data_IF_914225420712
#
_entry.id   IF_914225420712
#
_cell.length_a   1.000
_cell.length_b   1.000
_cell.length_c   1.000
_cell.angle_alpha   90.00
_cell.angle_beta   90.00
_cell.angle_gamma   90.00
#
_symmetry.space_group_name_H-M   'P 1'
#
loop_
_entity.id
_entity.type
_entity.pdbx_description
1 polymer ?
#
# COMPACT_ATOMS: atom_id res chain seq x y z
N UNK A 1 11.06 -26.59 13.11
CA UNK A 1 12.23 -26.02 13.47
C UNK A 1 11.64 -24.39 13.65
N UNK A 2 11.91 -23.61 14.88
CA UNK A 2 11.67 -22.16 15.17
C UNK A 2 11.70 -21.41 13.64
N UNK A 3 10.42 -21.12 13.25
CA UNK A 3 10.07 -19.99 12.30
C UNK A 3 10.00 -19.09 13.10
N UNK A 4 10.94 -18.46 13.38
CA UNK A 4 11.21 -17.04 13.75
C UNK A 4 11.54 -16.48 12.48
N UNK A 5 10.97 -15.07 12.50
CA UNK A 5 11.34 -14.01 11.22
C UNK A 5 12.49 -13.91 10.62
N UNK A 6 13.17 -13.55 10.01
CA UNK A 6 14.53 -13.34 9.52
C UNK A 6 14.94 -12.14 9.96
N UNK A 7 16.18 -11.93 10.59
CA UNK A 7 16.78 -10.73 10.99
C UNK A 7 16.30 -9.28 10.50
N UNK A 8 15.94 -9.68 8.86
CA UNK A 8 15.96 -8.39 8.41
C UNK A 8 14.53 -8.15 8.06
N UNK A 9 13.50 -9.07 8.33
CA UNK A 9 12.22 -8.85 8.30
C UNK A 9 11.50 -8.31 10.00
N UNK A 10 12.57 -8.14 10.82
CA UNK A 10 12.66 -7.84 12.47
C UNK A 10 12.47 -6.63 12.21
N UNK A 11 13.95 -6.19 11.69
CA UNK A 11 14.47 -5.05 11.22
C UNK A 11 13.21 -4.06 10.36
N UNK A 12 13.00 -4.40 9.64
CA UNK A 12 11.83 -3.71 8.71
C UNK A 12 10.21 -3.38 9.76
N UNK A 13 10.33 -4.21 10.31
CA UNK A 13 9.15 -4.20 11.65
C UNK A 13 8.80 -2.85 12.53
N UNK A 14 10.46 -3.26 12.79
CA UNK A 14 11.15 -2.01 13.88
C UNK A 14 11.06 -0.29 13.16
N UNK A 15 11.41 -0.38 11.86
CA UNK A 15 11.75 1.01 10.83
C UNK A 15 10.20 1.20 10.68
N UNK A 16 9.27 0.52 10.68
CA UNK A 16 7.49 0.61 10.24
C UNK A 16 7.29 1.26 11.64
N UNK A 17 7.77 0.79 12.54
CA UNK A 17 7.10 0.64 14.32
C UNK A 17 7.28 2.59 14.09
N UNK A 18 9.01 2.71 14.31
CA UNK A 18 9.63 3.76 14.16
C UNK A 18 9.30 5.38 13.28
N UNK A 19 8.94 4.47 12.26
CA UNK A 19 8.28 5.66 11.35
C UNK A 19 6.82 6.26 12.12
N UNK A 20 5.97 5.21 11.88
CA UNK A 20 4.65 5.43 12.76
C UNK A 20 4.69 6.18 14.00
N UNK A 21 5.55 6.19 15.20
CA UNK A 21 6.13 6.56 15.96
C UNK A 21 6.58 8.27 15.92
N UNK A 22 7.21 8.54 14.86
CA UNK A 22 8.63 9.33 15.31
C UNK A 22 8.21 10.46 13.93
N UNK A 23 7.42 9.99 12.80
CA UNK A 23 7.28 10.62 11.21
C UNK A 23 8.69 10.46 10.40
N UNK A 24 8.99 10.82 9.61
CA UNK A 24 10.48 10.50 8.98
C UNK A 24 11.22 11.63 9.20
N UNK A 25 10.71 13.04 9.51
CA UNK A 25 11.26 14.00 9.61
C UNK A 25 12.42 13.96 10.79
N UNK A 26 11.63 13.62 12.21
CA UNK A 26 12.77 13.43 13.25
C UNK A 26 13.15 12.36 13.63
N UNK A 27 12.81 11.07 12.65
CA UNK A 27 13.37 10.07 12.65
C UNK A 27 14.96 9.67 12.78
N UNK A 28 15.39 8.79 13.82
CA UNK A 28 17.08 8.55 13.97
C UNK A 28 17.23 7.43 13.57
N UNK A 29 18.34 6.77 13.34
CA UNK A 29 18.88 5.20 13.63
C UNK A 29 18.66 4.65 15.06
N UNK A 30 18.49 5.91 16.06
CA UNK A 30 19.13 5.11 17.42
C UNK A 30 16.88 4.98 17.97
N UNK A 31 15.89 5.85 17.25
CA UNK A 31 14.31 5.32 17.51
C UNK A 31 14.09 4.09 16.74
N UNK A 32 14.83 4.04 15.62
CA UNK A 32 14.40 3.05 15.02
C UNK A 32 15.01 1.54 15.73
N UNK A 33 16.02 1.78 16.45
CA UNK A 33 16.86 0.98 17.24
C UNK A 33 16.36 0.60 18.37
N UNK A 34 15.24 1.01 18.98
CA UNK A 34 14.84 1.20 20.12
C UNK A 34 13.21 0.40 20.07
N UNK A 35 12.77 0.81 18.71
CA UNK A 35 12.10 -0.03 18.38
C UNK A 35 11.92 -1.65 17.71
N UNK A 36 13.03 -1.94 17.76
CA UNK A 36 13.36 -2.78 17.33
C UNK A 36 13.93 -4.25 18.21
N UNK A 37 13.92 -5.04 17.99
CA UNK A 37 14.45 -6.64 19.30
C UNK A 37 15.80 -6.30 19.13
N UNK A 38 16.25 -5.97 18.30
CA UNK A 38 17.75 -5.72 17.64
C UNK A 38 18.99 -4.58 18.08
N UNK A 39 20.05 -4.38 18.68
CA UNK A 39 20.72 -3.92 19.21
C UNK A 39 21.14 -2.73 17.33
N UNK A 40 21.24 -1.61 17.99
CA UNK A 40 21.77 -0.45 16.95
C UNK A 40 23.18 -1.01 16.70
N UNK A 41 24.31 -1.61 17.27
CA UNK A 41 25.41 -2.40 16.57
C UNK A 41 25.07 -3.74 15.65
N UNK A 42 23.71 -4.54 15.59
CA UNK A 42 23.35 -4.90 14.23
C UNK A 42 23.10 -3.75 13.19
N UNK A 43 21.84 -2.61 13.57
CA UNK A 43 21.39 -2.16 12.61
C UNK A 43 22.69 -1.41 11.48
N UNK A 44 23.63 -0.97 12.13
CA UNK A 44 24.58 -0.24 11.71
C UNK A 44 26.01 -1.58 11.39
N UNK A 45 25.88 -3.06 11.24
CA UNK A 45 26.20 -4.01 10.61
C UNK A 45 25.34 -4.39 9.40
N UNK A 46 24.44 -3.73 9.10
CA UNK A 46 23.21 -4.66 8.10
C UNK A 46 23.34 -2.84 7.21
N UNK A 47 23.04 -1.87 7.86
CA UNK A 47 23.10 -0.47 7.35
C UNK A 47 23.93 0.35 7.57
N UNK A 48 24.55 1.04 6.68
CA UNK A 48 25.63 2.32 7.12
C UNK A 48 25.05 3.42 7.65
N UNK A 49 23.95 3.63 6.79
CA UNK A 49 23.33 5.16 7.17
C UNK A 49 21.15 4.77 7.27
N UNK A 50 21.08 5.77 7.51
CA UNK A 50 19.44 6.15 7.85
C UNK A 50 19.15 5.92 6.61
N UNK A 51 19.31 6.45 5.12
CA UNK A 51 19.17 6.11 4.14
C UNK A 51 19.16 4.92 3.59
N UNK A 52 20.10 4.11 3.60
CA UNK A 52 19.90 2.80 3.13
C UNK A 52 19.34 2.23 4.18
N UNK A 53 18.95 2.06 4.78
CA UNK A 53 17.71 0.84 6.20
C UNK A 53 16.32 1.94 5.14
N UNK A 54 16.17 2.81 4.80
CA UNK A 54 14.88 3.13 4.33
C UNK A 54 15.15 3.12 2.58
N UNK A 55 15.55 2.98 2.21
CA UNK A 55 16.05 2.38 0.52
C UNK A 55 15.10 0.96 0.85
N UNK A 56 16.24 0.16 2.04
CA UNK A 56 15.78 -1.24 2.24
C UNK A 56 13.89 -1.57 2.62
N UNK A 57 13.74 -0.41 3.02
CA UNK A 57 12.58 -0.31 3.92
C UNK A 57 11.57 -0.66 3.11
N UNK A 58 11.77 0.24 1.75
CA UNK A 58 10.96 1.19 0.62
C UNK A 58 10.59 -0.35 -0.29
N UNK A 59 11.76 -1.10 -0.52
CA UNK A 59 11.92 -2.44 -0.95
C UNK A 59 11.00 -3.42 -0.13
N UNK A 60 11.74 -3.44 0.85
CA UNK A 60 10.44 -4.53 1.59
C UNK A 60 9.14 -4.17 1.52
N UNK A 61 8.56 -3.14 1.60
CA UNK A 61 7.08 -2.81 1.59
C UNK A 61 6.46 -2.82 -0.03
N UNK A 62 7.43 -2.46 -0.64
CA UNK A 62 6.78 -3.40 -2.35
C UNK A 62 6.77 -4.53 -2.67
N UNK A 63 7.56 -5.01 -2.26
CA UNK A 63 7.61 -6.54 -2.39
C UNK A 63 6.89 -7.27 -1.78
N UNK A 64 6.01 -6.98 -0.41
CA UNK A 64 5.13 -7.06 0.48
C UNK A 64 3.90 -6.90 -0.63
N UNK A 65 3.97 -5.94 -1.33
CA UNK A 65 2.97 -5.09 -1.66
C UNK A 65 2.48 -6.17 -2.91
N UNK A 66 3.96 -6.91 -3.40
CA UNK A 66 3.72 -7.83 -5.08
C UNK A 66 3.19 -9.03 -4.05
N UNK A 67 3.46 -9.51 -3.14
CA UNK A 67 3.49 -10.77 -2.17
C UNK A 67 1.84 -10.64 -2.45
N UNK A 68 1.43 -9.40 -1.99
CA UNK A 68 -0.22 -9.50 -1.64
C UNK A 68 -0.80 -9.36 -2.61
N UNK A 69 -0.81 -8.79 -3.91
CA UNK A 69 -1.34 -8.55 -4.62
C UNK A 69 -1.55 -9.66 -5.87
N UNK A 70 -0.04 -10.66 -6.06
CA UNK A 70 -0.08 -12.27 -6.58
C UNK A 70 -0.88 -13.24 -5.88
N UNK A 71 -1.03 -12.99 -4.50
CA UNK A 71 -1.92 -14.02 -3.58
C UNK A 71 -3.39 -14.01 -4.70
N UNK A 72 -3.85 -12.68 -4.81
CA UNK A 72 -5.59 -12.82 -5.28
C UNK A 72 -5.62 -13.12 -6.82
N UNK A 73 -4.00 -13.17 -7.17
CA UNK A 73 -4.35 -13.68 -8.94
C UNK A 73 -5.34 -13.95 -9.69
N UNK A 74 -5.78 -15.02 -8.44
CA UNK A 74 -6.85 -15.86 -9.20
C UNK A 74 -8.54 -15.83 -8.83
N UNK A 75 -8.36 -14.63 -8.22
CA UNK A 75 -9.62 -13.83 -7.13
C UNK A 75 -10.58 -12.98 -9.00
N UNK A 76 -11.62 -13.30 -8.89
CA UNK A 76 -12.55 -12.49 -9.95
C UNK A 76 -12.04 -10.60 -10.21
N UNK A 77 -11.67 -10.93 -11.47
CA UNK A 77 -11.51 -9.25 -11.96
C UNK A 77 -11.74 -8.09 -11.11
N UNK A 78 -13.26 -8.17 -11.51
CA UNK A 78 -14.27 -7.41 -10.33
C UNK A 78 -13.68 -7.09 -8.70
N UNK A 79 -13.76 -8.39 -8.61
CA UNK A 79 -13.30 -8.03 -6.61
C UNK A 79 -11.62 -7.47 -6.36
N UNK A 80 -10.97 -8.17 -7.79
CA UNK A 80 -9.13 -7.37 -7.22
C UNK A 80 -9.42 -6.25 -7.83
N UNK A 81 -10.47 -5.75 -8.57
CA UNK A 81 -10.06 -4.21 -8.77
C UNK A 81 -10.57 -3.48 -7.69
N UNK A 82 -11.83 -4.03 -6.83
CA UNK A 82 -12.46 -3.12 -5.56
C UNK A 82 -11.61 -3.20 -4.34
N UNK A 83 -11.05 -4.57 -4.24
CA UNK A 83 -10.02 -4.26 -3.08
C UNK A 83 -9.02 -3.72 -3.20
N UNK A 84 -8.69 -3.48 -4.69
CA UNK A 84 -7.43 -2.54 -4.90
C UNK A 84 -7.64 -1.03 -4.62
N UNK A 85 -9.16 -0.70 -5.09
CA UNK A 85 -10.05 0.21 -4.54
C UNK A 85 -9.24 0.64 -2.96
N UNK A 86 -9.92 -0.64 -2.42
CA UNK A 86 -9.99 -0.82 -0.99
C UNK A 86 -9.26 -0.61 -0.27
N UNK A 87 -7.57 -0.49 -0.90
CA UNK A 87 -6.21 -0.60 -0.37
C UNK A 87 -5.91 1.04 0.21
N UNK A 88 -6.40 1.54 -0.71
CA UNK A 88 -6.25 3.32 -0.61
C UNK A 88 -7.02 4.16 0.29
N UNK A 89 -7.97 3.54 1.11
CA UNK A 89 -9.26 3.88 2.01
C UNK A 89 -8.64 3.70 3.40
N UNK A 90 -8.44 4.40 4.25
CA UNK A 90 -8.51 4.12 5.56
C UNK A 90 -9.52 3.85 6.49
N UNK A 91 -9.71 2.97 7.44
CA UNK A 91 -10.87 2.65 8.24
C UNK A 91 -10.40 3.56 9.49
N UNK A 92 -11.77 3.59 10.54
CA UNK A 92 -11.68 4.62 11.32
C UNK A 92 -10.91 4.50 12.47
N UNK A 93 -10.82 2.88 12.55
CA UNK A 93 -9.79 2.56 13.64
C UNK A 93 -8.50 2.22 13.50
N UNK A 94 -7.99 2.70 12.20
CA UNK A 94 -6.66 2.26 11.04
C UNK A 94 -6.02 3.93 11.64
N UNK A 95 -5.85 4.48 12.61
CA UNK A 95 -4.44 5.69 12.95
C UNK A 95 -3.56 5.23 12.81
N UNK A 96 -2.94 4.41 13.21
CA UNK A 96 -1.44 3.61 13.04
C UNK A 96 -0.77 3.31 11.55
N UNK A 97 -1.96 3.01 10.79
CA UNK A 97 -1.44 3.21 9.29
C UNK A 97 -1.19 4.67 8.56
N UNK A 98 -2.55 5.36 9.10
CA UNK A 98 -2.59 6.70 8.88
C UNK A 98 -1.59 7.52 8.54
N UNK A 99 -0.92 7.33 10.29
CA UNK A 99 0.49 7.68 10.93
C UNK A 99 1.43 7.59 10.13
N UNK A 100 1.31 6.08 9.67
CA UNK A 100 2.43 5.47 8.81
C UNK A 100 2.35 6.23 7.27
N UNK A 101 1.31 6.35 6.94
CA UNK A 101 1.46 6.84 5.46
C UNK A 101 1.72 8.57 5.35
N UNK A 102 1.78 9.26 6.92
CA UNK A 102 2.21 10.20 6.69
C UNK A 102 3.29 10.72 6.60
N UNK A 103 4.30 9.20 7.66
CA UNK A 103 6.02 9.11 7.61
C UNK A 103 5.94 9.08 5.86
N UNK A 104 5.57 8.35 5.52
CA UNK A 104 5.69 7.90 3.66
C UNK A 104 5.39 8.65 3.18
N UNK A 105 4.76 9.97 3.15
CA UNK A 105 4.67 10.85 2.02
C UNK A 105 5.74 12.08 2.66
N UNK A 106 5.93 12.07 3.62
CA UNK A 106 7.37 13.03 3.81
C UNK A 106 8.59 12.13 3.09
N UNK A 107 8.51 10.61 3.39
CA UNK A 107 9.58 10.19 2.79
C UNK A 107 9.88 10.11 1.65
N UNK A 108 8.77 10.30 0.41
CA UNK A 108 8.66 10.46 -0.80
C UNK A 108 8.76 11.99 -1.18
N UNK A 109 8.73 12.55 -0.56
CA UNK A 109 9.03 14.03 -0.97
C UNK A 109 10.99 14.40 -0.83
N UNK A 110 11.70 13.10 -0.51
CA UNK A 110 12.75 13.13 -0.87
C UNK A 110 13.68 12.53 -2.03
N UNK A 111 12.30 11.67 -2.85
CA UNK A 111 13.05 11.71 -3.98
C UNK A 111 13.58 12.33 -5.60
N UNK A 112 13.30 13.64 -5.40
CA UNK A 112 13.95 14.26 -6.28
C UNK A 112 15.25 14.86 -5.51
N UNK A 113 15.89 14.17 -4.31
CA UNK A 113 17.10 14.48 -3.69
C UNK A 113 17.72 13.47 -3.87
N UNK A 114 17.25 12.13 -4.01
CA UNK A 114 17.68 11.06 -3.58
C UNK A 114 17.59 9.77 -4.77
N UNK A 115 18.37 9.64 -5.57
CA UNK A 115 18.47 8.79 -6.52
C UNK A 115 17.32 7.40 -6.39
N UNK A 116 18.15 6.54 -5.19
CA UNK A 116 18.03 5.32 -4.55
C UNK A 116 16.22 5.21 -4.31
N UNK A 117 15.65 6.30 -3.82
CA UNK A 117 14.66 6.73 -3.14
C UNK A 117 13.88 6.62 -4.24
N UNK A 118 13.83 7.38 -5.60
CA UNK A 118 13.42 7.99 -6.85
C UNK A 118 13.07 6.61 -7.63
N UNK A 119 14.17 5.49 -7.56
CA UNK A 119 14.14 4.38 -8.18
C UNK A 119 12.75 3.16 -7.15
N UNK A 120 12.64 3.52 -6.37
CA UNK A 120 11.77 2.90 -5.09
C UNK A 120 9.85 3.37 -5.24
N UNK A 121 10.26 4.61 -5.35
CA UNK A 121 9.19 4.94 -5.54
C UNK A 121 8.60 4.87 -7.10
N UNK A 122 9.59 4.57 -8.28
CA UNK A 122 9.23 4.14 -9.57
C UNK A 122 8.57 2.96 -9.60
N UNK A 123 9.27 2.50 -8.98
CA UNK A 123 9.19 0.98 -8.95
C UNK A 123 7.82 0.50 -8.25
N UNK A 124 7.07 0.96 -7.21
CA UNK A 124 6.07 1.42 -6.51
C UNK A 124 4.69 1.85 -7.58
N UNK A 125 5.29 2.88 -8.27
CA UNK A 125 4.05 3.69 -9.47
C UNK A 125 4.11 2.44 -10.52
N UNK A 126 4.95 1.73 -10.97
CA UNK A 126 4.75 0.92 -11.57
C UNK A 126 4.19 -0.58 -11.44
N UNK A 127 4.50 -0.62 -10.18
CA UNK A 127 3.45 -2.41 -9.69
C UNK A 127 2.18 -1.90 -9.36
N UNK A 128 1.86 -0.18 -8.71
CA UNK A 128 0.46 -0.12 -8.89
C UNK A 128 -0.51 0.30 -10.49
N UNK A 129 0.11 0.77 -10.79
CA UNK A 129 -0.38 1.24 -12.42
C UNK A 129 -0.62 -0.66 -12.98
N UNK A 130 0.37 -1.05 -12.76
CA UNK A 130 0.54 -2.28 -13.65
C UNK A 130 -0.48 -3.68 -13.14
N UNK A 131 -0.66 -3.55 -11.72
CA UNK A 131 -2.26 -4.38 -11.53
C UNK A 131 -3.29 -4.08 -11.70
N UNK A 132 -3.53 -2.72 -11.77
CA UNK A 132 -4.49 -2.25 -12.54
C UNK A 132 -4.79 -2.74 -13.43
N UNK A 133 -4.04 -1.92 -14.56
CA UNK A 133 -4.08 -2.44 -16.12
C UNK A 133 -3.87 -3.79 -16.07
N UNK A 134 -3.45 -5.03 -15.47
CA UNK A 134 -3.78 -6.02 -15.03
C UNK A 134 -5.08 -6.41 -14.88
N UNK A 135 -5.42 -6.23 -13.88
CA UNK A 135 -6.70 -6.33 -13.45
C UNK A 135 -7.72 -6.31 -14.72
N UNK A 136 -7.76 -4.78 -15.34
CA UNK A 136 -8.64 -4.43 -16.70
C UNK A 136 -8.60 -5.35 -17.63
N UNK A 137 -7.15 -6.08 -18.07
CA UNK A 137 -6.96 -7.00 -19.57
C UNK A 137 -7.59 -8.01 -18.73
N UNK A 138 -7.69 -8.72 -17.81
CA UNK A 138 -8.22 -9.94 -17.43
C UNK A 138 -10.34 -10.41 -17.49
N UNK A 139 -10.17 -8.64 -17.01
CA UNK A 139 -11.60 -8.97 -16.79
C UNK A 139 -12.23 -7.94 -18.29
N UNK A 140 -11.39 -7.84 -19.20
CA UNK A 140 -11.77 -7.64 -20.60
C UNK A 140 -11.86 -8.92 -21.15
N UNK A 141 -10.51 -9.89 -21.51
CA UNK A 141 -10.72 -11.56 -21.38
C UNK A 141 -11.66 -12.04 -21.01
N UNK A 142 -12.02 -11.89 -19.81
CA UNK A 142 -13.55 -12.46 -19.61
C UNK A 142 -14.77 -11.99 -19.29
N UNK A 143 -14.64 -10.80 -20.26
CA UNK A 143 -16.18 -10.42 -20.55
C UNK A 143 -17.09 -9.28 -19.94
N UNK A 144 -15.98 -9.37 -18.49
CA UNK A 144 -16.74 -8.47 -17.04
C UNK A 144 -16.40 -7.13 -17.31
N UNK A 145 -15.41 -6.08 -17.94
CA UNK A 145 -15.28 -5.47 -18.37
C UNK A 145 -15.09 -4.89 -20.10
N UNK A 146 -15.68 -3.48 -20.41
CA UNK A 146 -15.55 -3.43 -21.47
C UNK A 146 -14.29 -2.75 -22.19
N UNK A 147 -14.21 -3.30 -23.17
CA UNK A 147 -12.72 -2.99 -24.19
C UNK A 147 -12.32 -1.29 -24.03
N UNK A 148 -11.34 -1.06 -23.27
CA UNK A 148 -10.91 0.18 -22.84
C UNK A 148 -9.20 0.19 -23.18
N UNK A 149 -8.71 1.46 -22.79
CA UNK A 149 -7.27 1.67 -23.00
C UNK A 149 -7.03 1.21 -21.65
N UNK A 150 -6.11 0.21 -21.48
CA UNK A 150 -5.78 -0.23 -19.75
C UNK A 150 -5.13 0.80 -18.89
N UNK A 151 -4.07 1.11 -19.84
CA UNK A 151 -3.20 2.13 -19.33
C UNK A 151 -3.25 3.42 -18.72
N UNK A 152 -3.79 3.69 -19.95
CA UNK A 152 -5.15 5.02 -19.29
C UNK A 152 -5.55 5.00 -18.12
N UNK A 153 -6.30 3.98 -18.23
CA UNK A 153 -7.28 3.97 -17.00
C UNK A 153 -6.85 3.61 -15.87
N UNK A 154 -5.78 2.87 -15.80
CA UNK A 154 -4.80 2.72 -15.06
C UNK A 154 -4.21 3.88 -14.31
N UNK A 155 -3.99 4.34 -14.98
CA UNK A 155 -3.02 6.12 -14.65
C UNK A 155 -3.53 7.07 -14.17
N UNK A 156 -5.21 6.76 -14.72
CA UNK A 156 -6.59 7.37 -13.70
C UNK A 156 -7.06 7.42 -12.36
N UNK A 157 -7.05 6.15 -12.42
CA UNK A 157 -7.63 5.35 -11.46
C UNK A 157 -6.45 5.84 -9.93
N UNK A 158 -5.11 5.41 -10.32
CA UNK A 158 -4.21 5.18 -9.41
C UNK A 158 -4.20 6.64 -8.87
N UNK A 159 -4.06 7.48 -9.77
CA UNK A 159 -3.66 8.84 -9.70
C UNK A 159 -5.40 9.69 -9.14
N UNK A 160 -6.13 9.20 -9.32
CA UNK A 160 -7.63 10.18 -8.25
C UNK A 160 -7.24 8.99 -7.03
N UNK A 161 -6.91 8.09 -6.83
CA UNK A 161 -6.40 7.51 -5.28
C UNK A 161 -5.41 8.04 -4.41
N UNK A 162 -4.26 7.99 -4.84
CA UNK A 162 -3.65 8.52 -4.59
C UNK A 162 -3.23 9.97 -4.34
N UNK A 163 -4.20 10.87 -5.39
CA UNK A 163 -4.45 12.15 -4.62
C UNK A 163 -5.46 12.39 -3.68
N UNK A 164 -6.38 11.87 -3.85
CA UNK A 164 -7.43 11.68 -2.59
C UNK A 164 -6.41 11.31 -1.21
N UNK A 165 -6.12 9.94 -0.97
CA UNK A 165 -5.08 9.58 0.06
C UNK A 165 -4.24 10.69 0.53
N UNK A 166 -3.66 11.78 0.02
CA UNK A 166 -2.33 12.65 -0.17
C UNK A 166 -3.26 14.21 0.28
N UNK A 167 -4.41 14.11 -0.34
CA UNK A 167 -5.22 15.22 0.52
C UNK A 167 -5.65 15.13 2.05
N UNK A 168 -6.15 13.88 2.01
CA UNK A 168 -6.71 13.32 3.07
C UNK A 168 -5.45 13.75 4.32
N UNK A 169 -4.48 12.90 3.97
CA UNK A 169 -3.29 13.22 5.16
C UNK A 169 -3.31 14.62 5.39
N UNK A 170 -2.78 15.28 4.26
CA UNK A 170 -2.55 16.93 4.74
C UNK A 170 -3.07 17.41 5.09
N UNK A 171 -4.39 17.21 5.28
CA UNK A 171 -5.12 18.21 5.75
C UNK A 171 -6.12 17.47 7.19
N UNK A 172 -5.54 15.80 7.53
CA UNK A 172 -6.16 15.84 8.59
C UNK A 172 -6.55 16.74 9.53
N UNK A 173 -5.21 17.13 10.37
CA UNK A 173 -5.58 18.32 11.28
C UNK A 173 -6.27 19.77 11.30
N UNK A 174 -6.56 19.82 9.97
CA UNK A 174 -7.61 21.64 9.90
C UNK A 174 -8.80 21.47 9.53
N UNK A 175 -9.32 20.00 9.15
CA UNK A 175 -10.88 19.63 9.39
C UNK A 175 -10.79 18.83 11.00
N UNK A 176 -10.71 19.40 11.92
CA UNK A 176 -11.54 18.74 12.93
C UNK A 176 -13.04 19.02 12.19
N UNK A 177 -13.12 17.68 12.48
CA UNK A 177 -14.84 17.35 12.10
C UNK A 177 -15.08 17.22 10.63
N UNK A 178 -14.90 15.63 10.48
CA UNK A 178 -15.83 15.50 9.26
C UNK A 178 -16.76 14.15 9.91
N UNK A 179 -17.39 14.12 10.14
CA UNK A 179 -18.87 13.50 10.84
C UNK A 179 -19.08 12.59 9.25
N UNK A 180 -17.96 11.41 8.73
CA UNK A 180 -17.86 10.35 7.81
C UNK A 180 -17.01 9.37 7.72
N UNK A 181 -16.76 8.62 6.72
CA UNK A 181 -16.16 7.58 6.89
C UNK A 181 -14.58 7.72 5.98
N UNK A 182 -14.07 9.45 6.16
CA UNK A 182 -13.14 9.55 5.28
C UNK A 182 -13.01 10.59 4.04
N UNK A 183 -12.26 10.72 3.11
CA UNK A 183 -12.41 11.75 2.14
C UNK A 183 -11.52 10.91 0.80
N UNK A 184 -10.69 10.36 1.74
CA UNK A 184 -10.26 9.21 0.85
C UNK A 184 -11.11 8.02 0.42
N UNK A 185 -12.57 7.65 1.51
CA UNK A 185 -13.22 6.52 0.71
C UNK A 185 -14.21 7.10 0.04
N UNK A 186 -14.75 8.55 0.30
CA UNK A 186 -15.29 9.63 -0.14
C UNK A 186 -15.41 9.42 -1.89
N UNK A 187 -13.97 9.57 -1.68
CA UNK A 187 -13.28 9.46 -3.75
C UNK A 187 -13.16 8.09 -4.11
N UNK A 188 -12.80 7.11 -3.57
CA UNK A 188 -12.88 5.89 -3.51
C UNK A 188 -14.47 5.60 -3.98
N UNK A 189 -15.16 5.43 -3.51
CA UNK A 189 -16.58 4.98 -3.85
C UNK A 189 -17.18 6.27 -5.41
N UNK A 190 -16.46 7.52 -5.08
CA UNK A 190 -16.29 8.03 -6.58
C UNK A 190 -16.05 7.36 -8.09
N UNK A 191 -14.87 6.84 -7.30
CA UNK A 191 -14.04 6.42 -8.54
C UNK A 191 -14.52 4.95 -8.86
N UNK A 192 -14.96 4.45 -7.79
CA UNK A 192 -15.80 2.99 -8.31
C UNK A 192 -17.17 3.39 -9.37
N UNK A 193 -18.05 4.07 -9.10
CA UNK A 193 -19.09 4.83 -9.45
C UNK A 193 -18.79 5.45 -10.86
N UNK A 194 -17.71 6.47 -11.03
CA UNK A 194 -18.05 7.31 -12.03
C UNK A 194 -16.59 6.96 -13.34
N UNK A 195 -16.04 6.19 -12.62
CA UNK A 195 -14.39 5.38 -13.47
C UNK A 195 -14.62 3.97 -13.86
N UNK A 196 -14.91 2.79 -12.53
CA UNK A 196 -15.33 1.45 -12.88
C UNK A 196 -16.54 1.32 -13.24
N UNK A 197 -17.91 1.75 -12.43
CA UNK A 197 -19.05 1.92 -13.20
C UNK A 197 -19.26 1.82 -14.54
N UNK A 198 -19.00 2.52 -15.36
CA UNK A 198 -18.75 3.01 -16.71
C UNK A 198 -17.82 2.30 -17.58
N UNK A 199 -17.00 1.16 -17.39
CA UNK A 199 -16.54 0.09 -17.77
C UNK A 199 -17.15 -1.75 -17.35
N UNK A 200 -17.96 -1.46 -16.81
CA UNK A 200 -19.10 -3.50 -16.86
C UNK A 200 -19.37 -3.51 -17.57
N UNK A 201 -19.86 -4.18 -17.97
CA UNK A 201 -20.35 -5.19 -19.02
C UNK A 201 -21.75 -4.93 -18.19
N UNK A 202 -23.05 -5.61 -19.28
CA UNK A 202 -24.09 -5.80 -19.07
C UNK A 202 -24.18 -6.47 -17.90
N UNK A 203 -25.13 -6.26 -17.03
CA UNK A 203 -25.46 -7.66 -15.54
C UNK A 203 -24.00 -7.67 -14.76
N UNK A 204 -23.41 -7.24 -14.43
CA UNK A 204 -21.59 -7.00 -13.82
C UNK A 204 -22.30 -6.07 -12.87
N UNK A 205 -21.86 -6.21 -11.46
CA UNK A 205 -22.41 -5.70 -10.48
C UNK A 205 -20.87 -5.51 -9.62
N UNK A 206 -19.93 -4.51 -8.90
CA UNK A 206 -19.24 -4.20 -8.31
C UNK A 206 -19.91 -4.91 -6.98
N UNK A 207 -18.92 -5.06 -6.52
CA UNK A 207 -19.28 -5.88 -4.56
C UNK A 207 -18.71 -4.79 -3.57
N UNK A 208 -19.61 -4.68 -2.85
CA UNK A 208 -19.60 -3.71 -1.19
C UNK A 208 -18.38 -2.81 -1.09
N UNK A 209 -17.57 -1.85 -1.27
CA UNK A 209 -16.31 -1.81 -0.85
C UNK A 209 -16.07 -2.09 0.62
N UNK A 210 -16.92 -2.13 1.38
CA UNK A 210 -16.79 -2.57 3.06
C UNK A 210 -16.43 -3.63 2.74
N UNK A 211 -17.23 -4.91 1.87
CA UNK A 211 -16.70 -6.36 1.64
C UNK A 211 -15.10 -6.66 1.73
N UNK A 212 -14.54 -5.78 0.62
CA UNK A 212 -12.97 -5.57 0.21
C UNK A 212 -12.39 -5.15 1.19
N UNK A 213 -12.73 -4.36 1.78
CA UNK A 213 -11.87 -3.46 2.53
C UNK A 213 -11.64 -4.83 3.60
N UNK A 214 -13.00 -5.14 4.47
CA UNK A 214 -13.09 -6.52 5.35
C UNK A 214 -12.24 -7.58 4.97
N UNK A 215 -12.37 -7.63 3.82
CA UNK A 215 -11.00 -9.07 3.17
C UNK A 215 -9.54 -8.80 2.97
N UNK A 216 -9.37 -7.32 2.76
CA UNK A 216 -8.06 -6.72 3.45
C UNK A 216 -7.53 -6.78 4.77
N UNK A 217 -8.21 -6.56 5.49
CA UNK A 217 -8.15 -6.68 7.00
C UNK A 217 -8.12 -8.32 7.73
N UNK A 218 -8.80 -9.24 7.17
CA UNK A 218 -8.62 -10.56 7.22
C UNK A 218 -7.37 -10.99 7.21
N UNK A 219 -6.42 -10.20 6.51
CA UNK A 219 -5.32 -11.07 5.87
C UNK A 219 -4.28 -10.62 6.90
N UNK A 220 -4.58 -8.75 7.29
CA UNK A 220 -3.43 -7.90 7.88
C UNK A 220 -3.52 -8.27 9.79
N UNK A 221 -4.30 -9.41 10.28
CA UNK A 221 -4.62 -9.86 11.37
C UNK A 221 -3.83 -11.52 11.33
N UNK A 222 -4.06 -12.20 10.28
CA UNK A 222 -3.61 -13.47 10.51
C UNK A 222 -1.79 -13.22 10.90
N UNK A 223 -1.57 -14.01 12.24
CA UNK A 223 -0.78 -14.58 12.78
C UNK A 223 0.79 -15.06 11.86
N UNK A 224 1.11 -14.55 10.98
CA UNK A 224 1.51 -15.18 9.73
C UNK A 224 1.95 -14.73 8.60
N UNK A 225 1.68 -13.17 8.45
CA UNK A 225 1.79 -12.89 7.06
C UNK A 225 3.40 -12.48 6.90
N UNK A 226 3.97 -13.59 6.59
CA UNK A 226 5.32 -14.23 6.30
C UNK A 226 5.14 -14.42 4.94
N UNK A 227 5.15 -13.39 4.02
CA UNK A 227 5.26 -13.88 3.09
C UNK A 227 6.17 -14.34 1.93
N UNK A 228 6.79 -15.67 2.34
CA UNK A 228 8.02 -16.02 2.55
C UNK A 228 7.64 -17.46 2.61
N UNK A 229 6.41 -17.88 2.70
CA UNK A 229 5.79 -19.38 3.32
C UNK A 229 5.47 -20.26 2.06
N UNK A 230 5.28 -20.23 0.55
CA UNK A 230 5.54 -20.99 -0.61
C UNK A 230 6.35 -21.00 -1.58
N UNK A 231 7.46 -20.91 -1.49
CA UNK A 231 8.66 -21.35 -3.04
C UNK A 231 9.57 -22.13 -2.41
N UNK A 232 9.31 -23.28 -2.35
CA UNK A 232 10.46 -24.76 -2.67
C UNK A 232 9.49 -25.75 -3.07
N UNK A 233 9.53 -26.29 -4.68
CA UNK A 233 9.82 -27.65 -5.19
C UNK A 233 11.05 -27.62 -6.10
#
# INVERSE_FOLDING_TARGET
MSDSPSAAAEIMDGVYSALRAHGYADLTMQDIADECSKSKSLLHYHYDTKEDLLVAFLEYIISDSEDRIAARADDPPVDRLVQFVGWFVFAPDEADREAFHIALLELRTQGPFNERIREQLARSDRLLRGTVADILADGIEAGVFRDVDVEETAALLVATLDGARTRQITLAGAERDAEGEGYTREVAEAALRRIVGPLLADGVELPPLDAAIDALRLDADEPGSDAAADRTE
#
